data_IF_567878964579
#
_entry.id   IF_567878964579
#
_cell.length_a   1.000
_cell.length_b   1.000
_cell.length_c   1.000
_cell.angle_alpha   90.00
_cell.angle_beta   90.00
_cell.angle_gamma   90.00
#
_symmetry.space_group_name_H-M   'P 1'
#
loop_
_entity.id
_entity.type
_entity.pdbx_description
1 polymer ?
#
# COMPACT_ATOMS: atom_id res chain seq x y z
N UNK A 1 18.38 20.30 -37.93
CA UNK A 1 17.46 21.45 -37.64
C UNK A 1 16.08 21.09 -37.57
N UNK A 2 15.89 20.70 -36.58
CA UNK A 2 14.01 21.06 -36.00
C UNK A 2 14.54 20.05 -34.95
N UNK A 3 14.28 20.84 -33.66
CA UNK A 3 13.75 20.85 -32.11
C UNK A 3 11.87 20.19 -32.53
N UNK A 4 11.37 19.93 -31.00
CA UNK A 4 11.22 19.05 -29.72
C UNK A 4 9.60 18.50 -30.10
N UNK A 5 9.69 17.07 -29.54
CA UNK A 5 8.62 16.62 -29.30
C UNK A 5 8.18 16.52 -28.26
N UNK A 6 6.89 17.07 -27.83
CA UNK A 6 6.12 17.07 -26.40
C UNK A 6 5.91 15.69 -26.30
N UNK A 7 6.02 15.68 -24.65
CA UNK A 7 5.29 14.29 -24.11
C UNK A 7 3.80 14.53 -24.08
N UNK A 8 2.40 14.93 -25.03
CA UNK A 8 1.35 15.08 -24.32
C UNK A 8 0.49 13.69 -23.68
N UNK A 9 0.66 13.62 -21.96
CA UNK A 9 -0.10 13.28 -21.17
C UNK A 9 -1.49 13.21 -21.32
N UNK A 10 -2.47 12.07 -22.12
CA UNK A 10 -3.50 12.21 -22.59
C UNK A 10 -4.13 11.72 -21.77
N UNK A 11 -5.11 12.09 -20.51
CA UNK A 11 -6.25 11.84 -19.36
C UNK A 11 -7.32 11.11 -20.22
N UNK A 12 -7.20 9.89 -20.15
CA UNK A 12 -8.48 9.46 -19.99
C UNK A 12 -8.88 7.67 -20.11
N UNK A 13 -8.59 7.25 -19.18
CA UNK A 13 -9.61 6.05 -19.14
C UNK A 13 -9.83 5.31 -17.50
N UNK A 14 -10.60 5.35 -16.81
CA UNK A 14 -11.94 4.93 -16.75
C UNK A 14 -11.76 3.78 -15.44
N UNK A 15 -11.88 4.14 -14.40
CA UNK A 15 -13.49 3.67 -13.60
C UNK A 15 -13.50 1.76 -13.38
N UNK A 16 -12.98 1.85 -11.96
CA UNK A 16 -13.55 1.03 -10.86
C UNK A 16 -13.21 1.53 -9.27
N UNK A 17 -14.04 1.89 -8.48
CA UNK A 17 -13.83 1.98 -6.77
C UNK A 17 -12.97 2.46 -6.50
N UNK A 18 -12.66 4.18 -6.61
CA UNK A 18 -11.72 4.49 -5.44
C UNK A 18 -12.45 6.36 -6.05
N UNK A 19 -13.82 6.37 -5.21
CA UNK A 19 -13.69 7.62 -5.05
C UNK A 19 -14.32 7.99 -3.57
N UNK A 20 -13.44 8.23 -2.94
CA UNK A 20 -13.71 9.68 -1.78
C UNK A 20 -12.82 9.74 -0.75
N UNK A 21 -11.50 10.63 -1.36
CA UNK A 21 -10.70 11.74 -0.53
C UNK A 21 -11.33 12.76 -0.51
N UNK A 22 -12.08 13.33 -0.01
CA UNK A 22 -12.91 14.83 -0.01
C UNK A 22 -12.16 15.55 0.98
N UNK A 23 -11.37 16.41 1.10
CA UNK A 23 -10.52 17.54 1.12
C UNK A 23 -9.45 17.79 1.06
N UNK A 24 -9.11 19.02 1.01
CA UNK A 24 -7.83 20.02 0.19
C UNK A 24 -6.85 19.43 -0.57
N UNK A 25 -6.26 19.62 -1.49
CA UNK A 25 -5.23 19.26 -2.26
C UNK A 25 -3.73 18.40 -2.00
N UNK A 26 -3.44 18.75 -0.25
CA UNK A 26 -2.58 17.94 0.21
C UNK A 26 -2.71 17.05 0.32
N UNK A 27 -4.34 16.75 1.24
CA UNK A 27 -4.39 15.36 1.31
C UNK A 27 -4.87 14.51 0.54
N UNK A 28 -5.56 14.70 -0.49
CA UNK A 28 -5.81 14.05 -1.75
C UNK A 28 -4.38 13.19 -2.28
N UNK A 29 -3.25 14.54 -2.46
CA UNK A 29 -1.42 13.63 -2.96
C UNK A 29 -1.17 12.49 -1.78
N UNK A 30 -1.52 12.68 -0.46
CA UNK A 30 -0.86 11.64 0.05
C UNK A 30 -2.02 10.53 0.24
N UNK A 31 -3.17 10.71 0.29
CA UNK A 31 -3.88 9.48 -0.35
C UNK A 31 -3.49 8.64 -1.59
N UNK A 32 -3.23 9.36 -2.59
CA UNK A 32 -3.18 8.85 -3.92
C UNK A 32 -1.67 8.36 -3.79
N UNK A 33 -0.71 8.56 -3.11
CA UNK A 33 0.84 8.35 -2.53
C UNK A 33 0.60 7.13 -2.13
N UNK A 34 -0.34 6.69 -1.16
CA UNK A 34 -0.30 5.33 -0.05
C UNK A 34 -1.04 4.47 -0.69
N UNK A 35 -2.03 4.78 -2.21
CA UNK A 35 -2.90 3.70 -2.28
C UNK A 35 -2.00 3.38 -3.53
N UNK A 36 -0.84 3.92 -4.10
CA UNK A 36 -0.19 3.66 -4.96
C UNK A 36 0.98 2.73 -4.40
N UNK A 37 1.23 3.09 -3.38
CA UNK A 37 2.67 2.64 -2.92
C UNK A 37 1.92 0.42 -2.32
N UNK A 38 0.30 0.84 -1.92
CA UNK A 38 0.03 -0.77 -1.45
C UNK A 38 -0.54 -1.42 -2.62
N UNK A 39 -1.02 -0.71 -3.53
CA UNK A 39 -1.67 -1.29 -5.02
C UNK A 39 -0.02 -1.38 -5.24
N UNK A 40 0.87 -1.09 -5.44
CA UNK A 40 1.98 -1.34 -6.08
C UNK A 40 3.03 -2.30 -5.67
N UNK A 41 3.28 -2.43 -4.07
CA UNK A 41 3.70 -3.54 -3.78
C UNK A 41 2.83 -4.66 -4.07
N UNK A 42 1.51 -5.05 -3.67
CA UNK A 42 0.76 -6.31 -4.34
C UNK A 42 1.13 -6.48 -5.72
N UNK A 43 1.28 -5.54 -6.46
CA UNK A 43 1.36 -5.98 -8.01
C UNK A 43 2.81 -6.48 -8.08
N UNK A 44 4.03 -5.72 -7.77
CA UNK A 44 5.68 -5.92 -7.90
C UNK A 44 5.86 -7.17 -7.16
N UNK A 45 4.96 -7.75 -5.97
CA UNK A 45 5.18 -9.03 -5.62
C UNK A 45 4.18 -10.15 -6.10
N UNK A 46 3.22 -10.17 -6.32
CA UNK A 46 2.41 -10.98 -7.34
C UNK A 46 2.43 -11.49 -8.24
N UNK A 47 2.61 -10.31 -9.38
CA UNK A 47 3.03 -10.28 -10.97
C UNK A 47 4.78 -11.27 -11.11
N UNK A 48 5.40 -11.17 -10.22
CA UNK A 48 6.84 -11.52 -10.06
C UNK A 48 7.33 -12.88 -9.12
N UNK A 49 7.38 -14.07 -9.60
CA UNK A 49 7.60 -14.87 -8.99
C UNK A 49 9.29 -15.32 -8.32
N UNK A 50 10.07 -14.50 -8.95
CA UNK A 50 11.61 -13.84 -8.66
C UNK A 50 11.25 -12.80 -7.43
N UNK A 51 11.01 -12.14 -7.45
CA UNK A 51 10.57 -10.63 -6.41
C UNK A 51 9.62 -11.54 -5.12
N UNK A 52 8.50 -12.50 -5.55
CA UNK A 52 8.13 -13.06 -4.22
C UNK A 52 8.59 -14.36 -3.53
N UNK A 53 9.88 -15.17 -4.29
CA UNK A 53 10.82 -16.11 -3.67
C UNK A 53 11.92 -15.18 -2.99
N UNK A 54 11.89 -13.86 -3.64
CA UNK A 54 12.97 -13.18 -3.00
C UNK A 54 12.83 -12.59 -1.49
N UNK A 55 11.36 -12.09 -1.56
CA UNK A 55 10.52 -11.60 -0.24
C UNK A 55 10.77 -12.75 0.54
N UNK A 56 9.97 -14.07 0.27
CA UNK A 56 10.02 -15.11 1.12
C UNK A 56 11.18 -15.21 1.89
N UNK A 57 12.71 -15.47 1.28
CA UNK A 57 13.98 -15.85 1.95
C UNK A 57 13.55 -14.43 2.71
N UNK A 58 13.45 -13.09 2.60
CA UNK A 58 14.23 -11.39 3.38
C UNK A 58 13.18 -12.03 4.67
N UNK A 59 11.80 -12.63 4.53
CA UNK A 59 10.61 -13.04 5.67
C UNK A 59 11.88 -13.85 6.71
N UNK A 60 12.41 -15.31 6.52
CA UNK A 60 13.03 -15.82 6.78
C UNK A 60 14.20 -15.30 7.89
N UNK A 61 15.10 -14.71 6.77
CA UNK A 61 16.18 -14.11 7.47
C UNK A 61 15.51 -13.25 8.46
N UNK A 62 14.53 -13.00 8.25
CA UNK A 62 14.21 -11.71 9.64
C UNK A 62 13.35 -12.45 10.66
N UNK A 63 13.31 -13.74 10.77
CA UNK A 63 12.77 -14.48 11.67
C UNK A 63 11.19 -14.58 12.27
N UNK A 64 10.63 -13.52 11.09
CA UNK A 64 9.15 -13.92 10.88
C UNK A 64 8.43 -15.17 10.83
N UNK A 65 7.60 -15.78 11.68
CA UNK A 65 7.08 -17.24 12.01
C UNK A 65 6.38 -17.35 10.38
N UNK A 66 6.13 -16.39 9.68
CA UNK A 66 5.28 -16.58 8.37
C UNK A 66 5.48 -15.68 7.23
N UNK A 67 5.64 -15.94 5.98
CA UNK A 67 5.90 -14.60 5.07
C UNK A 67 4.37 -14.04 4.61
N UNK A 68 4.84 -12.64 4.67
CA UNK A 68 3.40 -11.90 4.63
C UNK A 68 3.10 -11.65 3.50
N UNK A 69 2.44 -11.95 2.82
CA UNK A 69 2.38 -11.25 1.05
C UNK A 69 1.59 -10.16 0.94
N UNK A 70 1.90 -9.11 0.52
CA UNK A 70 0.68 -7.79 0.40
C UNK A 70 -0.34 -8.01 -0.36
N UNK A 71 -1.51 -7.72 0.22
CA UNK A 71 -3.14 -7.80 -0.28
C UNK A 71 -3.29 -6.93 -1.45
N UNK A 72 -4.19 -7.76 -2.69
CA UNK A 72 -4.90 -6.85 -3.14
C UNK A 72 -5.84 -5.86 -2.15
N UNK A 73 -5.59 -4.61 -2.91
CA UNK A 73 -7.26 -3.48 -2.51
C UNK A 73 -8.13 -3.17 -4.05
N UNK A 74 -9.21 -3.16 -3.50
CA UNK A 74 -9.52 -2.79 -4.32
C UNK A 74 -11.20 -3.65 -4.58
N UNK A 75 -12.34 -3.62 -5.55
CA UNK A 75 -13.33 -4.28 -5.75
C UNK A 75 -14.62 -3.39 -4.85
N UNK A 76 -15.87 -4.24 -4.77
CA UNK A 76 -17.09 -3.39 -4.18
C UNK A 76 -16.38 -3.15 -2.55
N UNK A 77 -15.85 -4.29 -1.47
CA UNK A 77 -15.29 -4.06 -0.94
C UNK A 77 -14.02 -3.88 -0.28
N UNK A 78 -13.69 -2.27 -0.55
CA UNK A 78 -12.49 -2.11 -0.77
C UNK A 78 -11.99 -1.90 0.62
N UNK A 79 -12.88 -0.89 1.42
CA UNK A 79 -12.15 -1.07 3.17
C UNK A 79 -11.83 -2.57 3.91
N UNK A 80 -12.13 -3.48 4.33
CA UNK A 80 -11.63 -4.56 4.75
C UNK A 80 -10.25 -5.20 4.02
N UNK A 81 -10.31 -4.74 2.32
CA UNK A 81 -9.24 -4.87 1.58
C UNK A 81 -7.79 -4.15 2.28
N UNK A 82 -8.51 -2.90 2.42
CA UNK A 82 -7.36 -1.71 2.88
C UNK A 82 -6.94 -2.20 4.12
N UNK A 83 -7.89 -2.75 4.92
CA UNK A 83 -7.47 -2.61 6.61
C UNK A 83 -6.69 -4.07 6.26
N UNK A 84 -6.64 -5.26 5.60
CA UNK A 84 -5.70 -6.44 5.62
C UNK A 84 -4.08 -5.75 4.84
N UNK A 85 -4.68 -4.96 3.94
CA UNK A 85 -3.05 -4.51 3.19
C UNK A 85 -2.45 -3.78 4.25
N UNK A 86 -3.04 -2.65 4.55
CA UNK A 86 -2.52 -2.20 6.13
C UNK A 86 -1.83 -3.01 6.88
N UNK A 87 -2.82 -4.37 7.79
CA UNK A 87 -2.10 -5.05 8.33
C UNK A 87 -0.73 -5.51 7.69
N UNK A 88 -1.11 -6.60 6.71
CA UNK A 88 0.20 -7.32 5.69
C UNK A 88 1.61 -6.30 5.71
N UNK A 89 1.34 -5.01 5.34
CA UNK A 89 2.29 -3.64 5.23
C UNK A 89 3.04 -3.60 6.58
N UNK A 90 2.29 -3.21 7.73
CA UNK A 90 2.63 -2.87 8.84
C UNK A 90 3.67 -4.72 9.22
N UNK A 91 2.81 -5.54 9.86
CA UNK A 91 3.65 -6.29 10.22
C UNK A 91 4.67 -6.97 9.37
N UNK A 92 4.64 -6.86 8.10
CA UNK A 92 5.75 -7.17 7.31
C UNK A 92 6.72 -5.96 6.84
N UNK A 93 6.73 -4.78 7.36
CA UNK A 93 7.29 -3.89 7.10
C UNK A 93 9.04 -3.27 7.36
N UNK A 94 10.05 -4.34 8.33
CA UNK A 94 10.83 -4.03 8.25
C UNK A 94 11.49 -5.11 7.05
N UNK A 95 10.71 -6.01 6.81
CA UNK A 95 10.76 -7.05 5.59
C UNK A 95 10.95 -6.56 4.31
N UNK A 96 9.96 -6.05 3.93
CA UNK A 96 9.19 -4.81 2.96
C UNK A 96 10.53 -3.84 2.43
N UNK A 97 10.90 -3.34 3.09
CA UNK A 97 11.48 -1.97 2.92
C UNK A 97 12.88 -2.76 2.96
N UNK A 98 13.59 -3.76 3.38
CA UNK A 98 14.84 -4.22 3.39
C UNK A 98 15.05 -4.46 2.31
N UNK A 99 13.87 -5.12 1.41
CA UNK A 99 14.10 -5.91 0.20
C UNK A 99 13.63 -4.92 -0.62
N UNK A 100 12.81 -3.92 -0.61
CA UNK A 100 12.68 -2.87 -1.86
C UNK A 100 14.12 -1.96 -1.65
N UNK A 101 15.06 -1.91 -0.72
CA UNK A 101 15.92 -0.94 -0.62
C UNK A 101 17.24 -1.91 -1.51
N UNK A 102 17.56 -3.09 -0.97
CA UNK A 102 18.26 -4.32 -1.93
C UNK A 102 17.85 -4.27 -3.17
N UNK A 103 16.67 -4.29 -3.60
CA UNK A 103 16.27 -4.57 -4.99
C UNK A 103 16.32 -3.53 -5.61
N UNK A 104 16.54 -1.94 -5.10
CA UNK A 104 16.30 -0.73 -5.99
C UNK A 104 17.44 -0.52 -6.95
N UNK A 105 18.43 -0.95 -6.67
CA UNK A 105 19.48 -1.50 -7.76
C UNK A 105 19.30 -1.97 -8.76
N UNK A 106 18.39 -3.04 -9.43
CA UNK A 106 18.13 -3.68 -10.20
C UNK A 106 16.50 -3.13 -10.85
N UNK A 107 15.71 -2.74 -9.71
CA UNK A 107 14.47 -2.15 -10.49
C UNK A 107 14.02 -0.84 -9.89
N UNK A 108 14.18 0.04 -11.15
CA UNK A 108 13.39 1.75 -10.91
C UNK A 108 12.04 1.41 -10.18
N UNK A 109 11.09 0.27 -10.26
CA UNK A 109 9.77 0.40 -9.86
C UNK A 109 10.01 0.04 -8.15
N UNK A 110 10.94 -1.15 -7.68
CA UNK A 110 11.12 -0.97 -6.50
C UNK A 110 12.05 0.18 -5.21
N UNK A 111 12.89 1.16 -6.60
CA UNK A 111 13.50 2.03 -5.92
C UNK A 111 12.30 3.11 -5.71
N UNK A 112 11.31 3.65 -6.62
CA UNK A 112 10.07 4.37 -6.37
C UNK A 112 9.39 3.68 -5.06
N UNK A 113 9.07 2.45 -5.06
CA UNK A 113 8.52 2.23 -3.88
C UNK A 113 9.42 2.45 -2.34
N UNK A 114 10.42 1.74 -2.86
CA UNK A 114 11.44 2.51 -1.65
C UNK A 114 11.11 3.73 -0.86
N UNK A 115 11.44 4.49 -1.97
CA UNK A 115 10.94 6.06 -1.39
C UNK A 115 9.75 6.24 -0.89
N UNK A 116 8.87 5.72 -1.11
CA UNK A 116 7.27 6.17 -0.52
C UNK A 116 7.21 5.02 0.69
N UNK A 117 7.99 4.14 0.87
CA UNK A 117 7.93 3.36 1.62
C UNK A 117 8.62 3.67 3.03
N UNK A 118 10.04 4.67 3.03
CA UNK A 118 10.44 5.46 3.97
C UNK A 118 10.11 6.91 4.19
N UNK A 119 9.31 7.68 3.43
CA UNK A 119 8.15 8.99 3.56
C UNK A 119 7.84 8.54 4.71
N UNK A 120 8.36 9.18 6.05
CA UNK A 120 7.98 9.58 7.25
C UNK A 120 6.39 9.82 7.03
N UNK A 121 5.97 11.22 6.45
CA UNK A 121 4.90 11.56 6.45
C UNK A 121 3.62 10.83 5.92
N UNK A 122 4.03 9.75 4.73
CA UNK A 122 3.48 8.67 4.15
C UNK A 122 2.90 7.72 5.31
N UNK A 123 3.95 7.09 5.82
CA UNK A 123 3.76 6.26 7.16
C UNK A 123 3.43 6.62 8.23
N UNK A 124 3.06 8.29 8.20
CA UNK A 124 2.56 8.67 9.46
C UNK A 124 0.82 8.54 9.16
N UNK A 125 0.71 8.71 8.00
CA UNK A 125 -0.54 9.09 7.05
C UNK A 125 -1.09 7.76 6.92
N UNK A 126 -0.60 6.40 6.47
CA UNK A 126 -1.26 4.81 6.77
C UNK A 126 -1.11 4.45 8.23
N UNK A 127 -0.38 5.06 9.60
CA UNK A 127 -0.83 4.55 10.51
C UNK A 127 -1.82 5.10 11.25
N UNK A 128 -1.79 6.18 10.97
CA UNK A 128 -3.50 7.51 11.35
C UNK A 128 -4.57 6.53 10.66
N UNK A 129 -4.61 5.80 9.61
CA UNK A 129 -5.78 5.39 8.90
C UNK A 129 -5.75 4.02 9.25
N UNK A 130 -4.95 3.31 9.86
CA UNK A 130 -4.81 2.08 10.71
C UNK A 130 -5.45 1.91 12.18
N UNK A 131 -5.21 2.97 12.45
CA UNK A 131 -5.82 3.57 13.86
C UNK A 131 -7.43 3.71 13.48
N UNK A 132 -7.67 4.63 13.08
CA UNK A 132 -8.90 5.04 12.52
C UNK A 132 -9.64 3.73 12.16
N UNK A 133 -9.17 3.22 11.49
CA UNK A 133 -10.04 1.57 10.88
C UNK A 133 -9.98 0.81 12.35
N UNK A 134 -9.26 0.33 12.91
CA UNK A 134 -9.55 -0.19 14.33
C UNK A 134 -10.31 0.48 15.14
N UNK A 135 -10.75 1.86 15.56
CA UNK A 135 -11.57 2.58 16.25
C UNK A 135 -13.04 2.15 15.64
N UNK A 136 -13.04 2.32 14.57
CA UNK A 136 -14.69 2.38 13.66
C UNK A 136 -15.08 0.56 13.77
N UNK A 137 -14.11 -0.59 13.76
CA UNK A 137 -14.35 -1.75 13.96
C UNK A 137 -14.84 -1.65 15.42
N UNK A 138 -13.89 -1.09 16.54
CA UNK A 138 -13.95 -1.77 17.45
C UNK A 138 -15.52 -1.15 18.18
N UNK A 139 -16.13 0.48 17.66
CA UNK A 139 -17.34 1.06 18.20
C UNK A 139 -18.60 -0.26 17.47
N UNK A 140 -18.11 -0.60 16.15
CA UNK A 140 -19.32 -1.56 15.69
C UNK A 140 -19.62 -2.50 16.21
N UNK A 141 -18.47 -3.22 16.97
CA UNK A 141 -18.54 -4.82 17.72
C UNK A 141 -18.92 -3.88 19.60
N UNK A 142 -18.73 -3.12 20.34
CA UNK A 142 -19.35 -2.49 21.06
C UNK A 142 -21.07 -2.27 21.09
N UNK A 143 -21.05 -1.65 19.97
CA UNK A 143 -22.56 -1.09 19.88
C UNK A 143 -23.40 -2.77 19.72
N UNK A 144 -22.90 -3.57 19.08
CA UNK A 144 -23.34 -5.16 18.53
C UNK A 144 -23.58 -5.82 20.06
N UNK A 145 -22.26 -5.62 20.74
CA UNK A 145 -22.62 -6.01 22.15
C UNK A 145 -23.90 -5.70 23.03
N UNK A 146 -23.83 -4.33 23.07
CA UNK A 146 -24.95 -3.82 23.77
C UNK A 146 -26.20 -3.48 23.29
N UNK A 147 -26.33 -3.84 21.94
CA UNK A 147 -27.55 -4.46 21.77
C UNK A 147 -28.16 -5.68 21.92
N UNK A 148 -27.29 -7.00 22.37
CA UNK A 148 -27.33 -8.39 22.38
C UNK A 148 -27.35 -8.67 23.93
N UNK A 149 -27.18 -7.88 24.83
CA UNK A 149 -27.22 -7.27 26.25
C UNK A 149 -28.79 -7.11 27.04
#
# INVERSE_FOLDING_TARGET
MATPSSYTLSSSQTRTGIQRCRKTDKHKHVCEKSMTLLIGLYYLYHKSPKQKKALQRAFVMMDFKASIMPTRIGGTRWLPHLDRSLSAFFKGYRALVYKLQTSSHDNAKAEGFAKLATDGFLILYLLQLKVIQNDKLFFSSLILIYMYL
#
